data_IF_307413575054
#
_entry.id   IF_307413575054
#
_cell.length_a   1.000
_cell.length_b   1.000
_cell.length_c   1.000
_cell.angle_alpha   90.00
_cell.angle_beta   90.00
_cell.angle_gamma   90.00
#
_symmetry.space_group_name_H-M   'P 1'
#
loop_
_entity.id
_entity.type
_entity.pdbx_description
1 polymer ?
#
# COMPACT_ATOMS: atom_id res chain seq x y z
N UNK A 1 -8.11 25.33 -10.54
CA UNK A 1 -7.10 23.93 -10.94
C UNK A 1 -8.14 23.00 -11.71
N UNK A 2 -8.08 22.04 -12.94
CA UNK A 2 -8.74 21.21 -13.26
C UNK A 2 -8.04 19.68 -12.70
N UNK A 3 -7.25 19.20 -12.23
CA UNK A 3 -6.64 18.17 -11.73
C UNK A 3 -7.29 18.66 -10.02
N UNK A 4 -7.90 17.57 -9.65
CA UNK A 4 -8.34 16.50 -8.84
C UNK A 4 -7.28 16.13 -7.41
N UNK A 5 -6.51 15.26 -8.00
CA UNK A 5 -6.06 14.04 -7.40
C UNK A 5 -4.37 13.66 -8.20
N UNK A 6 -3.62 13.26 -7.32
CA UNK A 6 -2.38 12.63 -8.11
C UNK A 6 -2.67 11.08 -7.51
N UNK A 7 -2.38 10.22 -7.80
CA UNK A 7 -2.46 8.23 -8.02
C UNK A 7 -1.31 7.88 -8.12
N UNK A 8 -0.92 7.01 -7.25
CA UNK A 8 0.57 6.28 -7.48
C UNK A 8 0.48 5.01 -6.45
N UNK A 9 1.28 3.95 -6.78
CA UNK A 9 1.60 3.20 -6.09
C UNK A 9 2.83 2.99 -5.87
N UNK A 10 3.56 3.06 -4.16
CA UNK A 10 4.54 3.35 -3.36
C UNK A 10 5.51 2.52 -4.50
N UNK A 11 5.34 1.21 -4.57
CA UNK A 11 5.97 0.28 -5.43
C UNK A 11 5.23 -0.19 -6.70
N UNK A 12 5.24 0.64 -7.76
CA UNK A 12 4.59 -0.31 -9.04
C UNK A 12 4.92 -1.93 -9.30
N UNK A 13 3.85 -2.49 -8.70
CA UNK A 13 3.59 -4.05 -8.74
C UNK A 13 3.74 -4.63 -10.42
N UNK A 14 2.60 -4.93 -10.87
CA UNK A 14 2.57 -5.43 -12.56
C UNK A 14 3.60 -4.50 -13.54
N UNK A 15 3.73 -3.31 -12.90
CA UNK A 15 5.02 -2.41 -13.44
C UNK A 15 6.21 -3.21 -13.69
N UNK A 16 6.31 -4.05 -12.63
CA UNK A 16 7.93 -4.76 -12.78
C UNK A 16 8.43 -4.51 -11.52
N UNK A 17 7.85 -4.45 -10.53
CA UNK A 17 8.22 -4.39 -9.19
C UNK A 17 9.23 -3.24 -8.66
N UNK A 18 8.80 -2.01 -9.13
CA UNK A 18 9.91 -0.71 -9.61
C UNK A 18 9.03 -0.24 -8.23
N UNK A 19 10.12 0.11 -7.05
CA UNK A 19 10.35 1.16 -6.07
C UNK A 19 9.83 2.58 -6.31
N UNK A 20 8.82 3.55 -5.98
CA UNK A 20 8.94 4.75 -6.31
C UNK A 20 10.28 5.34 -5.32
N UNK A 21 11.49 6.00 -5.57
CA UNK A 21 11.94 7.23 -4.67
C UNK A 21 11.43 7.70 -4.07
N UNK A 22 11.96 7.36 -2.61
CA UNK A 22 11.56 8.36 -1.61
C UNK A 22 11.10 9.91 -1.68
N UNK A 23 12.26 10.59 -2.47
CA UNK A 23 12.28 11.65 -2.60
C UNK A 23 10.86 12.10 -3.54
N UNK A 24 10.68 11.32 -4.88
CA UNK A 24 9.73 11.43 -5.52
C UNK A 24 8.43 11.56 -4.76
N UNK A 25 8.11 10.98 -3.64
CA UNK A 25 7.08 10.51 -3.27
C UNK A 25 6.58 11.80 -2.54
N UNK A 26 8.09 12.13 -1.80
CA UNK A 26 8.23 13.65 -0.75
C UNK A 26 7.49 14.58 -1.92
N UNK A 27 7.81 14.72 -2.51
CA UNK A 27 7.69 15.77 -3.63
C UNK A 27 6.19 16.39 -4.48
N UNK A 28 5.53 14.53 -4.59
CA UNK A 28 4.13 14.69 -4.31
C UNK A 28 3.36 14.90 -3.95
N UNK A 29 4.05 14.71 -2.60
CA UNK A 29 3.12 15.36 -1.35
C UNK A 29 3.10 16.93 -1.93
N UNK A 30 4.35 17.07 -1.41
CA UNK A 30 4.49 18.99 -1.29
C UNK A 30 3.67 19.19 -2.69
N UNK A 31 4.11 19.03 -3.93
CA UNK A 31 3.12 19.32 -5.18
C UNK A 31 1.26 19.42 -4.86
N UNK A 32 0.96 18.07 -4.20
CA UNK A 32 -0.13 18.05 -3.48
C UNK A 32 -1.30 19.40 -2.91
N UNK A 33 -0.37 19.53 -1.94
CA UNK A 33 -0.49 20.74 -0.66
C UNK A 33 0.29 22.53 -1.67
N UNK A 34 0.73 22.15 -2.40
CA UNK A 34 0.52 23.60 -2.97
C UNK A 34 -0.15 23.91 -4.05
N UNK A 35 -0.99 22.96 -4.50
CA UNK A 35 -1.71 22.85 -5.43
C UNK A 35 -3.17 22.42 -5.07
N UNK A 36 -3.42 22.24 -4.10
CA UNK A 36 -4.96 21.42 -3.40
C UNK A 36 -5.50 20.99 -4.29
N UNK A 37 -4.30 19.54 -4.11
CA UNK A 37 -4.73 17.78 -4.41
C UNK A 37 -4.57 17.13 -3.77
N UNK A 38 -5.23 16.33 -3.80
CA UNK A 38 -5.73 14.62 -3.39
C UNK A 38 -3.98 13.86 -3.61
N UNK A 39 -3.54 13.49 -2.74
CA UNK A 39 -2.19 12.21 -2.76
C UNK A 39 -2.98 11.40 -2.54
N UNK A 40 -3.30 10.23 -3.52
CA UNK A 40 -3.34 8.72 -3.32
C UNK A 40 -2.98 7.58 -3.25
N UNK A 41 -2.47 7.30 -2.46
CA UNK A 41 -1.28 5.82 -2.75
C UNK A 41 -2.13 4.42 -2.79
N UNK A 42 -1.94 3.90 -4.51
CA UNK A 42 -2.64 2.42 -4.37
C UNK A 42 -1.53 1.46 -3.54
N UNK A 43 -2.27 1.15 -2.67
CA UNK A 43 -1.34 -0.11 -1.22
C UNK A 43 -1.84 -1.37 -2.05
N UNK A 44 -2.99 -1.74 -2.44
CA UNK A 44 -3.51 -2.88 -2.80
C UNK A 44 -2.70 -3.97 -2.84
N UNK A 45 -1.39 -3.87 -3.70
CA UNK A 45 0.09 -5.06 -3.60
C UNK A 45 0.80 -4.78 -2.84
N UNK A 46 1.51 -3.68 -2.59
CA UNK A 46 2.39 -3.44 -1.78
C UNK A 46 2.18 -2.97 -0.13
N UNK A 47 0.92 -2.87 0.31
CA UNK A 47 0.27 -2.61 1.16
C UNK A 47 0.21 -4.40 2.15
N UNK A 48 0.09 -4.32 3.32
CA UNK A 48 -0.33 -5.34 4.46
C UNK A 48 0.97 -6.16 4.62
N UNK A 49 2.23 -5.29 4.52
CA UNK A 49 3.10 -6.01 5.18
C UNK A 49 4.03 -6.31 4.09
N UNK A 50 3.86 -6.42 3.12
CA UNK A 50 4.54 -6.45 1.88
C UNK A 50 5.86 -6.34 1.86
N UNK A 51 6.14 -5.03 2.07
CA UNK A 51 7.63 -4.31 2.11
C UNK A 51 8.35 -4.23 3.47
N UNK A 52 7.80 -5.11 4.11
CA UNK A 52 8.34 -5.14 5.47
C UNK A 52 7.74 -3.74 6.60
N UNK A 53 7.39 -2.96 6.22
CA UNK A 53 6.01 -2.37 7.13
C UNK A 53 4.73 -2.48 6.92
N UNK A 54 4.13 -1.92 7.63
CA UNK A 54 2.61 -2.13 7.47
C UNK A 54 2.09 -1.87 6.38
N UNK A 55 2.15 -0.21 5.60
CA UNK A 55 2.38 0.15 4.42
C UNK A 55 3.03 0.84 4.17
N UNK A 56 3.85 0.24 2.48
CA UNK A 56 5.14 0.94 2.24
C UNK A 56 4.97 2.54 1.91
N UNK A 57 4.03 3.32 2.26
CA UNK A 57 4.27 4.92 2.07
C UNK A 57 5.34 4.67 3.77
N UNK A 58 5.35 4.53 4.52
CA UNK A 58 5.52 4.48 5.71
C UNK A 58 7.07 4.54 5.98
N UNK A 59 8.07 3.76 4.73
CA UNK A 59 9.58 3.48 4.39
C UNK A 59 9.69 5.69 3.90
N UNK A 60 8.61 6.18 2.88
CA UNK A 60 8.87 7.41 2.53
C UNK A 60 8.23 8.61 3.87
N UNK A 61 7.55 8.09 4.76
CA UNK A 61 7.17 9.01 6.48
C UNK A 61 6.13 9.87 5.31
N UNK A 62 5.40 9.34 4.53
CA UNK A 62 4.13 10.54 3.38
C UNK A 62 2.91 9.92 3.44
N UNK A 63 2.40 10.59 4.16
CA UNK A 63 0.56 10.44 4.58
C UNK A 63 0.07 10.72 3.22
N UNK A 64 -0.79 9.91 2.73
CA UNK A 64 -1.80 9.78 1.63
C UNK A 64 -2.61 10.55 2.06
N UNK A 65 -3.96 11.87 1.20
CA UNK A 65 -4.95 11.63 1.89
C UNK A 65 -5.92 10.48 1.48
N UNK A 66 -5.71 9.68 -0.07
CA UNK A 66 -6.43 8.64 -0.08
C UNK A 66 -5.71 7.19 0.13
N UNK A 67 -6.17 5.84 0.21
CA UNK A 67 -5.48 5.57 0.13
C UNK A 67 -6.27 4.03 -0.25
N UNK A 68 -6.12 3.14 -1.04
CA UNK A 68 -6.84 2.15 -1.38
C UNK A 68 -5.56 0.65 -0.86
N UNK A 69 -6.67 -0.21 -0.38
CA UNK A 69 -6.12 -1.18 0.23
C UNK A 69 -7.30 -2.72 -0.31
N UNK A 70 -6.12 -3.74 -0.63
CA UNK A 70 -7.12 -5.04 -0.81
C UNK A 70 -5.96 -6.38 -0.78
N UNK A 71 -6.25 -7.38 -1.44
CA UNK A 71 -5.67 -8.22 -1.23
C UNK A 71 -5.02 -8.83 -0.11
N UNK A 72 -3.68 -8.45 0.12
CA UNK A 72 -2.85 -8.70 1.52
C UNK A 72 -4.01 -8.65 2.92
N UNK A 73 -4.84 -7.66 2.95
CA UNK A 73 -5.84 -7.82 3.82
C UNK A 73 -6.80 -8.47 4.18
N UNK A 74 -7.01 -9.49 3.07
CA UNK A 74 -7.99 -10.10 3.12
C UNK A 74 -7.63 -11.95 3.30
N UNK A 75 -5.96 -12.13 3.05
CA UNK A 75 -5.21 -13.19 3.23
C UNK A 75 -5.87 -14.42 2.25
N UNK A 76 -6.39 -14.01 0.78
CA UNK A 76 -6.73 -14.79 0.08
C UNK A 76 -8.85 -14.88 -0.25
N UNK A 77 -9.24 -14.06 0.83
CA UNK A 77 -10.91 -13.71 1.31
C UNK A 77 -11.00 -12.61 0.15
N UNK A 78 -12.01 -12.25 -0.43
CA UNK A 78 -12.76 -11.23 -1.25
C UNK A 78 -12.80 -9.74 0.34
N UNK A 79 -11.67 -9.23 0.06
CA UNK A 79 -12.11 -8.25 0.87
C UNK A 79 -10.78 -6.63 0.51
N UNK A 80 -11.37 -5.28 0.66
CA UNK A 80 -11.10 -3.93 0.08
C UNK A 80 -11.77 -2.74 1.39
N UNK A 81 -10.56 -2.07 0.66
CA UNK A 81 -10.77 -0.43 1.43
C UNK A 81 -10.40 0.39 0.93
N UNK A 82 -10.91 1.65 1.39
CA UNK A 82 -10.53 2.92 0.88
C UNK A 82 -10.43 3.49 2.08
N UNK A 83 -9.43 4.13 2.27
CA UNK A 83 -8.94 4.71 4.07
C UNK A 83 -8.64 6.08 3.02
N UNK A 84 -9.74 7.34 4.21
CA UNK A 84 -9.60 8.63 3.73
C UNK A 84 -9.32 9.72 4.84
N UNK A 85 -8.25 10.80 4.78
CA UNK A 85 -8.60 11.66 5.82
C UNK A 85 -10.34 12.24 6.01
N UNK A 86 -10.11 12.93 7.13
CA UNK A 86 -11.86 13.12 7.17
C UNK A 86 -11.82 14.11 6.21
N UNK A 87 -10.98 15.10 5.58
CA UNK A 87 -10.77 16.37 4.65
C UNK A 87 -11.19 15.46 3.75
N UNK A 88 -10.38 14.55 3.40
CA UNK A 88 -10.65 13.81 1.55
C UNK A 88 -12.31 13.16 1.31
N UNK A 89 -12.77 12.96 2.76
CA UNK A 89 -13.49 12.05 2.92
C UNK A 89 -15.26 13.22 3.03
N UNK A 90 -14.95 14.54 3.00
CA UNK A 90 -16.20 15.72 2.82
C UNK A 90 -17.07 15.32 1.94
N UNK A 91 -17.05 14.75 0.66
CA UNK A 91 -17.29 14.44 -0.31
C UNK A 91 -18.73 13.50 -0.14
N UNK A 92 -18.16 12.41 0.66
CA UNK A 92 -18.51 10.74 1.07
C UNK A 92 -19.87 11.13 1.80
N UNK A 93 -20.90 11.20 1.25
CA UNK A 93 -21.84 11.63 1.99
C UNK A 93 -22.69 10.60 1.83
N UNK A 94 -23.83 10.18 2.43
CA UNK A 94 -24.85 9.44 1.95
C UNK A 94 -25.37 8.69 0.62
N UNK A 95 -25.57 7.69 -0.13
CA UNK A 95 -25.70 7.49 -1.06
C UNK A 95 -24.31 7.81 -2.50
N UNK A 96 -23.55 8.42 -1.92
CA UNK A 96 -22.48 8.73 -3.35
C UNK A 96 -21.81 7.41 -3.50
N UNK A 97 -21.79 6.41 -2.46
CA UNK A 97 -20.90 5.36 -2.53
C UNK A 97 -21.77 3.96 -1.89
N UNK A 98 -21.47 2.88 -2.27
CA UNK A 98 -21.92 1.72 -1.46
C UNK A 98 -22.11 0.56 -2.42
N UNK A 99 -22.29 -0.64 -1.80
CA UNK A 99 -21.87 -1.84 -2.08
C UNK A 99 -22.26 -2.91 -1.08
N UNK A 100 -22.93 -4.24 -2.23
CA UNK A 100 -24.36 -4.74 -1.54
C UNK A 100 -23.58 -5.60 -0.70
N UNK A 101 -21.96 -5.99 -0.66
CA UNK A 101 -21.19 -7.32 -0.19
C UNK A 101 -20.02 -6.49 0.23
N UNK A 102 -19.56 -5.39 0.19
CA UNK A 102 -18.83 -4.57 1.21
C UNK A 102 -19.07 -4.40 2.38
N UNK A 103 -18.01 -4.55 3.26
CA UNK A 103 -17.79 -4.80 5.04
C UNK A 103 -18.67 -5.70 5.13
N UNK A 104 -18.89 -7.11 4.95
CA UNK A 104 -19.69 -7.96 5.23
C UNK A 104 -18.68 -9.11 6.00
N UNK A 105 -19.46 -9.25 7.04
CA UNK A 105 -19.00 -9.26 8.47
C UNK A 105 -18.46 -11.05 8.17
N UNK A 106 -18.10 -11.98 7.64
CA UNK A 106 -17.06 -12.33 7.30
C UNK A 106 -16.17 -11.79 6.78
N UNK A 107 -15.61 -11.17 5.75
CA UNK A 107 -14.97 -10.73 5.42
C UNK A 107 -13.85 -10.03 6.49
N UNK A 108 -14.56 -8.90 7.39
CA UNK A 108 -14.45 -8.50 8.44
C UNK A 108 -13.24 -9.41 9.64
N UNK A 109 -13.91 -10.25 9.83
CA UNK A 109 -13.58 -11.46 10.68
C UNK A 109 -12.37 -12.18 10.10
N UNK A 110 -12.77 -12.47 8.81
CA UNK A 110 -11.02 -12.76 8.17
C UNK A 110 -9.92 -11.46 8.18
N UNK A 111 -10.40 -10.20 8.20
CA UNK A 111 -9.33 -9.22 7.82
C UNK A 111 -8.91 -8.97 9.48
N UNK A 112 -9.38 -8.77 10.58
CA UNK A 112 -9.18 -9.03 11.46
C UNK A 112 -8.10 -10.36 11.83
N UNK A 113 -8.27 -11.06 11.24
CA UNK A 113 -7.64 -12.07 11.80
C UNK A 113 -6.26 -12.18 11.14
N UNK A 114 -6.35 -11.77 10.00
CA UNK A 114 -4.76 -11.43 8.67
C UNK A 114 -4.30 -10.27 10.02
N UNK A 115 -4.78 -9.38 10.16
CA UNK A 115 -3.98 -8.04 11.17
C UNK A 115 -3.31 -8.50 12.36
N UNK A 116 -4.42 -9.33 12.92
CA UNK A 116 -4.05 -10.08 14.37
C UNK A 116 -1.77 -10.69 14.18
N UNK A 117 -2.35 -11.15 12.91
CA UNK A 117 -1.22 -12.08 12.56
C UNK A 117 -0.30 -10.81 11.87
N UNK A 118 -0.33 -10.14 11.07
CA UNK A 118 0.37 -9.40 10.70
C UNK A 118 1.10 -8.11 11.57
N UNK A 119 0.57 -7.95 12.38
CA UNK A 119 0.83 -7.09 13.59
C UNK A 119 1.35 -7.40 14.53
N UNK A 120 1.78 -8.95 14.48
CA UNK A 120 2.25 -9.16 15.65
C UNK A 120 3.72 -9.27 16.04
N UNK A 121 4.59 -9.22 17.34
CA UNK A 121 5.62 -8.50 17.40
C UNK A 121 6.65 -9.43 16.68
N UNK A 122 7.79 -9.00 16.05
CA UNK A 122 8.42 -9.78 15.07
C UNK A 122 8.20 -10.31 13.94
N UNK A 123 6.80 -10.59 13.52
CA UNK A 123 6.00 -10.80 12.17
C UNK A 123 7.26 -9.75 10.91
N UNK A 124 6.38 -8.40 10.67
CA UNK A 124 7.51 -7.53 9.67
C UNK A 124 9.13 -7.30 10.28
N UNK A 125 9.55 -8.17 11.12
CA UNK A 125 10.51 -8.01 11.22
C UNK A 125 11.43 -9.42 10.46
N UNK A 126 10.84 -10.44 10.85
CA UNK A 126 10.99 -11.78 10.19
C UNK A 126 10.73 -11.43 8.35
N UNK A 127 9.22 -10.39 7.73
CA UNK A 127 9.69 -10.67 6.60
C UNK A 127 10.82 -9.38 5.94
N UNK A 128 11.56 -8.64 6.57
CA UNK A 128 13.06 -8.05 6.22
C UNK A 128 13.62 -9.26 6.28
N UNK A 129 13.53 -9.83 7.52
CA UNK A 129 14.71 -10.46 7.47
C UNK A 129 14.93 -11.92 6.01
N UNK A 130 13.67 -12.32 5.80
CA UNK A 130 13.20 -13.21 4.63
C UNK A 130 13.54 -12.53 3.68
N UNK A 131 13.24 -11.56 3.34
CA UNK A 131 13.39 -10.19 2.20
C UNK A 131 15.14 -10.27 1.81
N UNK A 132 15.98 -9.91 2.84
CA UNK A 132 17.59 -10.00 3.17
C UNK A 132 17.84 -11.25 2.52
N UNK A 133 17.62 -12.44 2.64
CA UNK A 133 17.93 -13.53 2.39
C UNK A 133 17.45 -13.96 0.51
N UNK A 134 16.57 -13.58 0.28
CA UNK A 134 16.18 -14.02 -0.70
C UNK A 134 17.09 -13.10 -1.74
N UNK A 135 17.53 -11.48 -1.25
CA UNK A 135 18.36 -10.76 -2.09
C UNK A 135 19.63 -11.11 -2.32
N UNK A 136 20.14 -11.80 -1.12
CA UNK A 136 21.43 -12.05 -1.28
C UNK A 136 21.69 -13.23 -1.89
N UNK A 137 20.81 -14.32 -2.14
CA UNK A 137 20.97 -15.56 -3.24
C UNK A 137 20.81 -15.22 -4.42
N UNK A 138 19.92 -14.27 -4.80
CA UNK A 138 19.32 -13.61 -6.05
C UNK A 138 20.43 -12.82 -6.67
N UNK A 139 21.48 -11.94 -6.07
CA UNK A 139 22.76 -11.55 -5.97
C UNK A 139 23.87 -12.16 -6.35
N UNK A 140 23.95 -14.00 -6.07
CA UNK A 140 24.65 -14.63 -6.05
C UNK A 140 24.30 -15.63 -7.21
N UNK A 141 23.01 -15.78 -7.68
CA UNK A 141 23.05 -16.21 -9.24
C UNK A 141 22.98 -14.97 -10.23
N UNK A 142 22.53 -13.92 -10.33
CA UNK A 142 23.46 -13.03 -10.72
C UNK A 142 24.55 -13.05 -11.22
N UNK A 143 25.45 -12.78 -10.15
CA UNK A 143 26.88 -12.88 -9.96
C UNK A 143 27.62 -14.36 -11.27
N UNK A 144 26.45 -15.45 -10.93
CA UNK A 144 26.81 -17.15 -11.57
C UNK A 144 27.00 -16.62 -12.88
N UNK A 145 26.00 -15.93 -13.34
CA UNK A 145 25.30 -15.83 -14.35
C UNK A 145 24.92 -14.56 -15.41
N UNK A 146 26.25 -13.59 -15.37
CA UNK A 146 26.04 -12.62 -15.80
C UNK A 146 25.13 -11.69 -16.91
N UNK A 147 25.41 -12.79 -18.33
CA UNK A 147 24.81 -12.60 -19.19
C UNK A 147 23.15 -13.28 -19.75
N UNK A 148 22.87 -13.34 -18.49
CA UNK A 148 20.96 -13.78 -18.81
C UNK A 148 20.46 -12.82 -18.18
#
# INVERSE_FOLDING_TARGET
PETAAILIEPVQGEGGIRPVPTQSLKRLRQLCEQHDLLLIFDEVQCGIGRTGKLFAHEWAGVTPDIMAVAKGIGGGFPVGACLATDEAAVGMTAGVHGTTFGGNPLAMAVGNAVLDVVLEDGFLDDVQRKALLLKQGLAGVADEFPDV
#
